data_IF_394095167087
#
_entry.id   IF_394095167087
#
_cell.length_a   1.000
_cell.length_b   1.000
_cell.length_c   1.000
_cell.angle_alpha   90.00
_cell.angle_beta   90.00
_cell.angle_gamma   90.00
#
_symmetry.space_group_name_H-M   'P 1'
#
loop_
_entity.id
_entity.type
_entity.pdbx_description
1 polymer ?
#
# COMPACT_ATOMS: atom_id res chain seq x y z
N UNK A 1 8.38 26.82 5.69
CA UNK A 1 7.86 25.78 4.70
C UNK A 1 7.23 25.90 3.55
N UNK A 2 6.79 25.82 2.59
CA UNK A 2 5.68 25.62 2.08
C UNK A 2 5.49 24.61 1.21
N UNK A 3 4.28 23.85 1.58
CA UNK A 3 3.83 22.64 0.69
C UNK A 3 3.69 22.62 -0.39
N UNK A 4 4.47 21.49 -1.21
CA UNK A 4 4.17 21.17 -2.68
C UNK A 4 2.79 21.22 -3.07
N UNK A 5 2.42 22.39 -4.10
CA UNK A 5 0.64 22.80 -4.41
C UNK A 5 0.13 21.62 -5.48
N UNK A 6 -0.71 21.28 -5.54
CA UNK A 6 -1.48 20.21 -6.69
C UNK A 6 -0.69 20.49 -7.97
N UNK A 7 -0.60 21.46 -8.33
CA UNK A 7 0.02 21.53 -9.85
C UNK A 7 2.07 21.09 -9.15
N UNK A 8 2.44 21.19 -8.23
CA UNK A 8 3.76 21.16 -8.22
C UNK A 8 3.61 19.61 -8.47
N UNK A 9 2.88 18.81 -7.37
CA UNK A 9 2.71 17.04 -7.57
C UNK A 9 2.72 17.01 -8.95
N UNK A 10 1.46 17.69 -9.75
CA UNK A 10 1.53 17.18 -11.32
C UNK A 10 3.12 16.94 -12.00
N UNK A 11 3.58 18.27 -11.73
CA UNK A 11 5.19 18.45 -12.57
C UNK A 11 5.90 17.22 -11.46
N UNK A 12 5.67 16.83 -10.75
CA UNK A 12 6.99 15.88 -10.12
C UNK A 12 6.27 14.45 -10.61
N UNK A 13 4.76 14.02 -11.16
CA UNK A 13 4.38 12.61 -11.59
C UNK A 13 5.19 12.70 -13.17
N UNK A 14 4.87 13.91 -14.08
CA UNK A 14 5.68 14.36 -15.40
C UNK A 14 7.16 13.66 -15.21
N UNK A 15 7.62 14.01 -14.41
CA UNK A 15 9.13 13.93 -14.30
C UNK A 15 9.12 12.57 -14.17
N UNK A 16 8.65 11.82 -12.80
CA UNK A 16 8.86 10.41 -12.41
C UNK A 16 8.40 9.47 -13.93
N UNK A 17 7.62 10.14 -15.12
CA UNK A 17 7.92 9.60 -16.16
C UNK A 17 9.04 9.28 -17.05
N UNK A 18 9.16 10.86 -17.14
CA UNK A 18 10.51 11.44 -17.65
C UNK A 18 11.31 10.81 -17.89
N UNK A 19 12.34 10.76 -16.79
CA UNK A 19 13.43 10.90 -15.98
C UNK A 19 13.26 8.86 -15.47
N UNK A 20 12.12 7.95 -16.18
CA UNK A 20 12.57 6.83 -15.50
C UNK A 20 13.31 6.13 -16.22
N UNK A 21 14.71 5.25 -15.50
CA UNK A 21 15.71 5.04 -15.91
C UNK A 21 17.03 5.69 -15.54
N UNK A 22 16.77 6.98 -15.05
CA UNK A 22 17.60 7.90 -15.37
C UNK A 22 17.70 8.32 -13.58
N UNK A 23 17.81 7.49 -12.46
CA UNK A 23 18.14 8.34 -11.09
C UNK A 23 18.87 9.12 -10.19
N UNK A 24 19.45 9.96 -11.29
CA UNK A 24 20.51 10.91 -10.79
C UNK A 24 19.51 12.44 -11.22
N UNK A 25 18.96 12.26 -12.75
CA UNK A 25 18.04 13.58 -13.34
C UNK A 25 16.96 13.33 -12.38
N UNK A 26 16.57 11.98 -12.32
CA UNK A 26 14.77 11.83 -11.64
C UNK A 26 15.38 13.00 -10.49
N UNK A 27 15.64 12.55 -9.25
CA UNK A 27 16.10 13.12 -8.12
C UNK A 27 16.37 14.74 -8.10
N UNK A 28 17.15 15.34 -9.36
CA UNK A 28 17.18 16.81 -9.54
C UNK A 28 15.89 17.42 -10.13
N UNK A 29 15.07 16.86 -10.76
CA UNK A 29 13.68 17.06 -11.20
C UNK A 29 12.93 17.05 -10.26
N UNK A 30 12.59 16.25 -9.35
CA UNK A 30 11.92 15.96 -8.29
C UNK A 30 12.09 17.29 -7.31
N UNK A 31 13.39 17.28 -6.87
CA UNK A 31 13.61 18.36 -6.17
C UNK A 31 13.06 19.54 -6.48
N UNK A 32 13.62 20.50 -8.17
CA UNK A 32 13.16 21.63 -8.91
C UNK A 32 11.41 21.53 -8.87
N UNK A 33 10.53 20.20 -8.59
CA UNK A 33 8.65 20.38 -8.82
C UNK A 33 8.51 20.45 -7.38
N UNK A 34 8.91 19.89 -6.42
CA UNK A 34 8.46 20.06 -5.47
C UNK A 34 9.14 20.47 -3.84
N UNK A 35 10.41 20.90 -3.99
CA UNK A 35 11.16 21.54 -3.34
C UNK A 35 12.44 20.88 -2.99
N UNK A 36 13.14 20.63 -2.40
CA UNK A 36 14.27 20.20 -1.84
C UNK A 36 13.89 18.80 -0.68
N UNK A 37 13.11 19.16 0.57
CA UNK A 37 13.31 18.38 1.12
C UNK A 37 12.37 17.09 0.78
N UNK A 38 10.66 17.43 0.36
CA UNK A 38 10.43 16.67 -0.64
C UNK A 38 10.31 16.09 -1.65
N UNK A 39 11.51 16.42 -2.30
CA UNK A 39 12.06 15.79 -3.87
C UNK A 39 13.12 14.76 -3.11
N UNK A 40 13.85 15.03 -2.19
CA UNK A 40 14.67 13.78 -1.85
C UNK A 40 14.00 12.62 -0.99
N UNK A 41 13.19 13.22 0.07
CA UNK A 41 12.78 12.01 0.11
C UNK A 41 11.39 11.48 -0.78
N UNK A 42 11.07 12.06 -1.68
CA UNK A 42 10.25 10.98 -2.80
C UNK A 42 11.42 10.32 -3.89
N UNK A 43 11.98 10.65 -4.15
CA UNK A 43 13.57 10.21 -4.66
C UNK A 43 13.26 8.80 -3.90
N UNK A 44 14.16 9.06 -2.84
CA UNK A 44 14.47 7.82 -1.91
C UNK A 44 13.82 7.00 -1.87
N UNK A 45 12.20 7.37 -1.74
CA UNK A 45 10.90 6.18 -1.57
C UNK A 45 11.03 5.61 -2.92
N UNK A 46 11.45 6.18 -4.05
CA UNK A 46 11.48 5.80 -5.33
C UNK A 46 12.61 4.61 -5.92
N UNK A 47 13.28 5.04 -5.11
CA UNK A 47 14.91 4.04 -5.43
C UNK A 47 14.46 3.08 -4.71
N UNK A 48 13.82 2.97 -3.44
CA UNK A 48 13.47 1.54 -2.38
C UNK A 48 12.09 0.78 -2.82
N UNK A 49 11.68 1.08 -4.05
CA UNK A 49 10.42 0.62 -4.47
C UNK A 49 11.14 -0.91 -5.60
N UNK A 50 12.61 -1.24 -5.79
CA UNK A 50 12.85 -2.28 -6.01
C UNK A 50 13.37 -3.26 -5.09
N UNK A 51 12.42 -2.65 -3.76
CA UNK A 51 12.81 -3.57 -2.63
C UNK A 51 11.61 -4.99 -2.44
N UNK A 52 10.13 -3.91 -3.08
CA UNK A 52 8.89 -4.86 -3.35
C UNK A 52 8.88 -6.02 -3.60
N UNK A 53 8.22 -6.95 -2.71
CA UNK A 53 7.89 -8.11 -2.83
C UNK A 53 7.22 -8.18 -4.04
N UNK A 54 7.01 -9.64 -4.59
CA UNK A 54 6.50 -9.84 -5.77
C UNK A 54 4.90 -9.45 -5.30
N UNK A 55 4.08 -8.50 -6.52
CA UNK A 55 2.83 -8.26 -5.77
C UNK A 55 1.90 -9.35 -6.63
N UNK A 56 2.25 -9.93 -7.64
CA UNK A 56 1.68 -10.63 -8.28
C UNK A 56 1.67 -12.09 -7.91
N UNK A 57 2.83 -12.27 -7.07
CA UNK A 57 2.99 -13.56 -6.41
C UNK A 57 1.91 -13.73 -5.28
N UNK A 58 1.75 -12.85 -4.79
CA UNK A 58 0.94 -12.71 -3.25
C UNK A 58 -0.62 -12.94 -3.76
N UNK A 59 -0.92 -12.15 -5.08
CA UNK A 59 -2.20 -12.49 -6.10
C UNK A 59 -2.74 -13.98 -6.19
N UNK A 60 -1.57 -14.65 -7.10
CA UNK A 60 -1.26 -15.86 -7.05
C UNK A 60 -1.65 -16.67 -6.22
N UNK A 61 -1.26 -16.10 -4.71
CA UNK A 61 -1.23 -17.14 -3.47
C UNK A 61 0.07 -17.47 -3.02
N UNK A 62 0.89 -17.02 -3.45
CA UNK A 62 2.36 -17.61 -3.36
C UNK A 62 3.17 -16.56 -2.46
N UNK A 63 4.00 -17.64 -1.40
CA UNK A 63 4.71 -16.82 -0.50
C UNK A 63 5.43 -15.46 -0.84
N UNK A 64 4.67 -14.65 -0.55
CA UNK A 64 6.02 -13.31 -0.22
C UNK A 64 6.16 -12.83 1.32
N UNK A 65 7.18 -12.30 0.91
CA UNK A 65 7.29 -11.49 2.44
C UNK A 65 6.91 -9.89 2.63
N UNK A 66 6.45 -9.80 3.77
CA UNK A 66 6.41 -8.32 4.22
C UNK A 66 7.42 -7.52 4.82
N UNK A 67 7.89 -6.81 3.58
CA UNK A 67 8.70 -5.51 4.15
C UNK A 67 8.96 -5.33 5.60
N UNK A 68 9.88 -5.19 6.32
CA UNK A 68 9.72 -4.71 7.62
C UNK A 68 9.58 -2.96 6.87
N UNK A 69 10.47 -2.26 6.60
CA UNK A 69 10.04 -0.66 6.53
C UNK A 69 8.69 -0.04 5.75
N UNK A 70 8.07 0.85 7.01
CA UNK A 70 6.75 1.11 6.96
C UNK A 70 6.37 2.03 5.35
N UNK A 71 7.56 2.70 4.98
CA UNK A 71 7.29 2.69 3.49
C UNK A 71 7.09 1.95 2.26
N UNK A 72 7.55 0.92 2.54
CA UNK A 72 7.12 0.09 1.60
C UNK A 72 6.04 -0.65 1.89
N UNK A 73 6.07 -0.83 3.14
CA UNK A 73 4.35 -1.27 3.63
C UNK A 73 3.50 -0.83 3.01
N UNK A 74 3.40 0.54 2.81
CA UNK A 74 2.36 1.77 2.09
C UNK A 74 2.50 1.45 0.65
N UNK A 75 3.73 1.08 0.15
CA UNK A 75 4.41 0.65 -1.22
C UNK A 75 3.30 -0.68 -1.51
N UNK A 76 3.54 -1.78 -0.14
CA UNK A 76 2.61 -3.03 -0.81
C UNK A 76 1.00 -3.13 -0.87
N UNK A 77 0.60 -2.10 0.21
CA UNK A 77 -0.48 -1.73 0.54
C UNK A 77 -0.98 -1.26 -0.89
N UNK A 78 -0.90 0.06 -1.45
CA UNK A 78 -1.13 0.66 -2.58
C UNK A 78 -1.51 0.08 -3.78
N UNK A 79 -0.07 -0.95 -3.68
CA UNK A 79 -0.17 -1.71 -4.93
C UNK A 79 -0.94 -2.87 -5.17
N UNK A 80 -1.66 -3.75 -3.97
CA UNK A 80 -2.60 -4.66 -3.53
C UNK A 80 -4.55 -3.73 -4.27
N UNK A 81 -4.24 -2.72 -3.38
CA UNK A 81 -5.45 -1.76 -4.08
C UNK A 81 -5.84 -1.77 -5.68
N UNK A 82 -4.09 -1.37 -6.18
CA UNK A 82 -4.78 -1.27 -7.01
C UNK A 82 -5.07 -2.92 -8.39
N UNK A 83 -4.37 -3.56 -7.53
CA UNK A 83 -4.28 -4.92 -7.72
C UNK A 83 -5.77 -5.59 -7.80
N UNK A 84 -6.53 -4.99 -6.79
CA UNK A 84 -8.31 -5.48 -6.25
C UNK A 84 -9.13 -4.45 -6.95
N UNK A 85 -8.47 -3.59 -7.45
CA UNK A 85 -9.43 -2.71 -8.62
C UNK A 85 -9.27 -3.42 -10.22
N UNK A 86 -7.90 -3.65 -10.58
CA UNK A 86 -8.07 -4.43 -11.93
C UNK A 86 -8.78 -5.85 -12.20
N UNK A 87 -8.96 -6.40 -11.05
CA UNK A 87 -9.86 -7.47 -10.84
C UNK A 87 -11.28 -7.79 -10.29
N UNK A 88 -11.83 -6.56 -10.45
CA UNK A 88 -13.09 -5.93 -9.84
C UNK A 88 -14.09 -7.23 -10.53
N UNK A 89 -13.69 -7.02 -12.32
CA UNK A 89 -15.04 -7.51 -12.92
C UNK A 89 -14.34 -9.16 -13.24
N UNK A 90 -13.21 -9.65 -12.94
CA UNK A 90 -12.49 -10.78 -13.09
C UNK A 90 -13.44 -11.92 -12.81
N UNK A 91 -13.73 -13.17 -13.13
CA UNK A 91 -13.88 -14.18 -12.25
C UNK A 91 -13.29 -14.72 -11.25
N UNK A 92 -12.54 -14.28 -11.04
CA UNK A 92 -11.19 -14.63 -9.88
C UNK A 92 -11.40 -13.80 -9.05
N UNK A 93 -12.54 -12.66 -9.14
CA UNK A 93 -12.21 -11.02 -8.20
C UNK A 93 -12.20 -11.69 -6.87
N UNK A 94 -13.11 -12.67 -6.37
CA UNK A 94 -13.34 -13.09 -5.24
C UNK A 94 -12.04 -14.06 -4.36
N UNK A 95 -11.74 -14.32 -5.12
CA UNK A 95 -10.00 -15.29 -4.56
C UNK A 95 -9.16 -14.50 -4.15
N UNK A 96 -9.06 -13.43 -5.42
CA UNK A 96 -7.55 -12.31 -5.44
C UNK A 96 -7.95 -11.44 -4.12
N UNK A 97 -8.95 -10.96 -3.61
CA UNK A 97 -9.61 -10.46 -2.65
C UNK A 97 -9.14 -11.02 -1.29
N UNK A 98 -9.31 -12.59 -1.10
CA UNK A 98 -9.23 -13.19 -0.27
C UNK A 98 -7.86 -13.10 -0.18
N UNK A 99 -6.68 -13.82 -0.78
CA UNK A 99 -5.32 -13.59 -1.11
C UNK A 99 -4.66 -12.01 0.08
N UNK A 100 -5.19 -11.18 -0.93
CA UNK A 100 -5.30 -10.12 -0.45
C UNK A 100 -5.60 -9.85 1.32
N UNK A 101 -6.45 -10.06 1.60
CA UNK A 101 -6.81 -10.20 2.68
C UNK A 101 -5.85 -11.00 4.17
N UNK A 102 -5.66 -12.06 3.33
CA UNK A 102 -5.01 -12.80 4.05
C UNK A 102 -3.48 -12.32 4.24
N UNK A 103 -2.76 -11.58 3.38
CA UNK A 103 -1.91 -10.86 3.36
C UNK A 103 -1.61 -9.82 3.98
N UNK A 104 -3.27 -9.01 4.59
CA UNK A 104 -3.45 -8.18 5.23
C UNK A 104 -3.26 -8.11 7.05
N UNK A 105 -3.03 -9.28 7.05
CA UNK A 105 -3.40 -9.99 8.42
C UNK A 105 -1.71 -10.34 8.83
N UNK A 106 -0.80 -10.21 7.76
CA UNK A 106 0.64 -10.61 7.75
C UNK A 106 1.57 -9.06 8.24
N UNK A 107 1.21 -7.95 8.19
CA UNK A 107 1.66 -6.89 8.98
C UNK A 107 1.89 -7.27 10.20
N UNK A 108 3.30 -6.55 10.05
CA UNK A 108 3.96 -6.88 11.60
C UNK A 108 3.03 -5.23 12.26
N UNK A 109 2.37 -3.87 11.67
CA UNK A 109 1.74 -3.04 12.35
C UNK A 109 0.39 -3.01 11.75
N UNK A 110 -0.64 -3.77 12.45
CA UNK A 110 -1.74 -3.48 12.28
C UNK A 110 -2.80 -2.48 11.80
N UNK A 111 -2.16 -1.29 11.98
CA UNK A 111 -3.02 -0.25 11.48
C UNK A 111 -2.97 0.27 9.86
N UNK A 112 -1.44 -1.01 9.35
CA UNK A 112 -1.14 -1.14 8.15
C UNK A 112 -2.34 -1.96 7.41
N UNK A 113 -2.82 -2.94 8.00
CA UNK A 113 -3.58 -3.92 7.49
C UNK A 113 -4.83 -3.23 7.26
N UNK A 114 -5.36 -2.64 8.41
CA UNK A 114 -6.79 -1.95 8.71
C UNK A 114 -6.88 -1.37 7.55
N UNK A 115 -5.62 -0.05 7.11
CA UNK A 115 -5.31 0.78 6.52
C UNK A 115 -6.03 0.16 4.41
N UNK A 116 -5.34 -0.94 4.59
CA UNK A 116 -5.20 -1.59 2.98
C UNK A 116 -6.85 -2.16 2.84
N UNK A 117 -7.41 -2.88 4.50
CA UNK A 117 -8.41 -3.08 3.67
C UNK A 117 -9.56 -2.37 4.12
N UNK A 118 -9.45 -0.66 4.64
CA UNK A 118 -10.00 0.21 4.08
C UNK A 118 -10.35 0.82 2.94
N UNK A 119 -9.00 1.15 2.03
CA UNK A 119 -8.76 1.27 0.94
C UNK A 119 -9.41 0.99 -0.06
N UNK A 120 -9.36 -0.59 0.20
CA UNK A 120 -9.79 -1.70 -0.64
C UNK A 120 -11.46 -2.11 -0.68
N UNK A 121 -12.17 -1.25 0.86
CA UNK A 121 -13.52 -1.18 0.63
C UNK A 121 -13.79 0.15 -0.13
N UNK A 122 -13.09 1.16 0.19
CA UNK A 122 -13.80 2.71 -0.96
C UNK A 122 -13.19 2.28 -1.99
N UNK A 123 -12.54 1.14 -2.60
CA UNK A 123 -12.41 1.16 -3.92
C UNK A 123 -12.92 0.24 -4.53
N UNK A 124 -13.49 -1.05 -4.15
CA UNK A 124 -14.12 -1.88 -4.78
C UNK A 124 -15.81 -2.33 -4.48
N UNK A 125 -16.18 -1.71 -2.91
CA UNK A 125 -17.29 -1.51 -2.31
C UNK A 125 -17.98 -2.64 -1.72
N UNK A 126 -19.18 -2.96 -1.09
CA UNK A 126 -19.44 -4.11 -0.06
C UNK A 126 -19.53 -5.42 -0.10
N UNK A 127 -18.68 -5.71 -2.00
CA UNK A 127 -18.58 -7.07 -2.00
C UNK A 127 -17.38 -7.62 -1.17
N UNK A 128 -16.46 -6.61 -0.99
CA UNK A 128 -15.02 -7.05 -0.03
C UNK A 128 -15.43 -7.68 0.84
N UNK A 129 -16.49 -7.64 1.99
CA UNK A 129 -17.64 -8.23 2.72
C UNK A 129 -18.48 -9.52 2.61
N UNK A 130 -18.83 -9.95 1.43
CA UNK A 130 -18.55 -11.16 0.94
C UNK A 130 -17.57 -12.55 1.01
N UNK A 131 -16.50 -11.85 0.60
CA UNK A 131 -14.78 -12.47 1.10
C UNK A 131 -14.90 -13.20 1.91
N UNK A 132 -15.01 -15.03 2.41
CA UNK A 132 -14.78 -15.42 3.72
C UNK A 132 -13.92 -15.22 4.74
N UNK A 133 -12.36 -14.56 3.34
CA UNK A 133 -11.52 -14.27 4.96
C UNK A 133 -11.67 -13.25 5.35
N UNK A 134 -12.56 -12.31 4.95
CA UNK A 134 -12.92 -10.88 5.74
C UNK A 134 -13.12 -11.20 7.22
N UNK A 135 -14.08 -12.27 7.18
CA UNK A 135 -14.50 -12.52 8.58
C UNK A 135 -13.75 -12.84 9.66
N UNK A 136 -12.79 -13.51 9.27
CA UNK A 136 -11.78 -14.27 10.17
C UNK A 136 -10.82 -12.98 10.28
N UNK A 137 -10.16 -12.36 9.23
CA UNK A 137 -9.02 -10.95 9.57
C UNK A 137 -9.91 -9.77 10.45
N UNK A 138 -11.25 -9.62 10.45
CA UNK A 138 -11.92 -8.72 10.99
C UNK A 138 -11.87 -9.45 12.44
N UNK A 139 -11.94 -10.10 12.78
CA UNK A 139 -12.25 -11.06 13.90
C UNK A 139 -10.64 -10.89 15.23
N UNK A 140 -9.50 -11.54 14.17
CA UNK A 140 -8.22 -11.87 14.22
C UNK A 140 -7.67 -9.96 14.99
N UNK A 141 -8.13 -9.26 14.30
CA UNK A 141 -7.98 -7.80 14.38
C UNK A 141 -8.76 -7.07 15.55
N UNK A 142 -10.17 -7.50 15.72
CA UNK A 142 -10.91 -7.64 16.74
C UNK A 142 -10.76 -7.69 18.45
N UNK A 143 -10.00 -9.22 18.50
CA UNK A 143 -9.79 -10.29 19.47
C UNK A 143 -8.59 -9.30 20.01
N UNK A 144 -7.99 -8.70 19.65
CA UNK A 144 -6.35 -7.98 19.32
C UNK A 144 -6.59 -6.84 20.05
N UNK A 145 -7.66 -6.12 19.65
CA UNK A 145 -7.92 -4.92 20.12
C UNK A 145 -8.59 -4.62 21.55
N UNK A 146 -9.29 -5.67 21.72
CA UNK A 146 -9.60 -6.20 23.07
C UNK A 146 -8.46 -6.24 24.09
N UNK A 147 -7.45 -7.02 24.19
CA UNK A 147 -6.65 -7.30 24.50
C UNK A 147 -5.57 -5.72 24.90
N UNK A 148 -5.51 -5.09 23.78
CA UNK A 148 -4.75 -3.95 24.27
C UNK A 148 -4.83 -2.91 25.13
N UNK A 149 -6.35 -3.03 25.14
CA UNK A 149 -7.16 -1.64 25.84
C UNK A 149 -7.73 -2.46 26.96
N UNK A 150 -7.41 -3.82 27.44
CA UNK A 150 -7.19 -4.11 28.86
C UNK A 150 -5.81 -4.04 29.39
N UNK A 151 -4.63 -3.80 28.64
CA UNK A 151 -3.23 -3.45 28.98
C UNK A 151 -3.11 -2.09 29.57
N UNK A 152 -3.51 -1.04 28.72
CA UNK A 152 -3.81 -0.13 28.99
C UNK A 152 -4.56 0.38 30.17
N UNK A 153 -5.26 0.05 30.98
CA UNK A 153 -6.24 0.25 32.09
C UNK A 153 -6.10 -0.08 32.95
N UNK A 154 -4.66 -0.98 33.43
CA UNK A 154 -4.33 -1.35 34.64
C UNK A 154 -3.36 -0.57 35.06
#
# INVERSE_FOLDING_TARGET
VAFPSPRSWEFAHRALKKFDGQPQLLAEALQACVGPAAGIELAAFVDNLDRLPDIDAIVRGESAEVPEETDLQYAVASALVGRAIRHRDAPDAQEVWGRIIEYAGRFPDREMGVMLISDMHRAIGQDLFSVPQFAQWARAVADVMLFDARKTGS
#
